data_IF_627053957270
#
_entry.id   IF_627053957270
#
_cell.length_a   1.000
_cell.length_b   1.000
_cell.length_c   1.000
_cell.angle_alpha   90.00
_cell.angle_beta   90.00
_cell.angle_gamma   90.00
#
_symmetry.space_group_name_H-M   'P 1'
#
loop_
_entity.id
_entity.type
_entity.pdbx_description
1 polymer ?
#
# COMPACT_ATOMS: atom_id res chain seq x y z
N UNK A 1 -6.19 -20.24 6.27
CA UNK A 1 -5.35 -19.99 4.95
C UNK A 1 -5.44 -18.56 5.00
N UNK A 2 -3.60 -18.21 5.35
CA UNK A 2 -3.49 -16.83 5.05
C UNK A 2 -3.33 -15.98 3.64
N UNK A 3 -3.80 -15.31 3.94
CA UNK A 3 -3.34 -14.56 2.39
C UNK A 3 -3.60 -12.92 2.37
N UNK A 4 -2.47 -12.30 1.16
CA UNK A 4 -2.41 -11.24 0.88
C UNK A 4 -3.74 -10.52 -0.42
N UNK A 5 -4.11 -9.59 0.01
CA UNK A 5 -5.04 -9.15 -1.26
C UNK A 5 -4.51 -7.39 -1.42
N UNK A 6 -3.74 -7.57 -2.59
CA UNK A 6 -3.39 -6.08 -3.54
C UNK A 6 -4.33 -5.43 -4.56
N UNK A 7 -5.08 -4.36 -4.15
CA UNK A 7 -6.59 -4.06 -4.87
C UNK A 7 -4.94 -3.03 -5.66
N UNK A 8 -5.48 -3.17 -7.25
CA UNK A 8 -4.61 -2.29 -7.89
C UNK A 8 -5.60 -1.59 -9.28
N UNK A 9 -5.64 -0.26 -9.17
CA UNK A 9 -6.65 0.55 -10.57
C UNK A 9 -5.06 1.14 -11.09
N UNK A 10 -5.98 1.46 -12.45
CA UNK A 10 -4.92 2.27 -13.27
C UNK A 10 -4.09 3.37 -13.30
N UNK A 11 -3.15 2.79 -13.54
CA UNK A 11 -1.77 3.97 -12.74
C UNK A 11 -1.87 4.95 -13.79
N UNK A 12 -2.27 5.12 -14.69
CA UNK A 12 -2.32 6.11 -15.94
C UNK A 12 -3.56 7.38 -15.10
N UNK A 13 -4.04 6.97 -13.68
CA UNK A 13 -4.85 8.10 -13.46
C UNK A 13 -4.36 8.11 -11.88
N UNK A 14 -3.43 7.83 -11.37
CA UNK A 14 -2.87 7.31 -9.67
C UNK A 14 -2.40 8.95 -9.55
N UNK A 15 -2.03 8.92 -8.30
CA UNK A 15 -1.63 10.28 -8.03
C UNK A 15 -1.91 11.68 -8.23
N UNK A 16 -3.22 11.50 -8.18
CA UNK A 16 -4.14 13.18 -8.74
C UNK A 16 -3.95 13.87 -8.01
N UNK A 17 -3.60 14.16 -6.48
CA UNK A 17 -3.05 15.20 -5.45
C UNK A 17 -1.59 15.75 -6.28
N UNK A 18 -0.69 15.27 -6.84
CA UNK A 18 0.26 15.36 -7.33
C UNK A 18 0.92 16.16 -8.59
N UNK A 19 -0.69 16.71 -8.96
CA UNK A 19 -1.01 17.31 -10.10
C UNK A 19 -0.22 18.58 -10.06
N UNK A 20 -0.10 19.60 -8.95
CA UNK A 20 -0.04 21.09 -8.63
C UNK A 20 1.98 20.85 -8.98
N UNK A 21 2.27 19.63 -8.73
CA UNK A 21 3.79 19.35 -8.35
C UNK A 21 4.73 18.32 -9.78
N UNK A 22 3.76 17.24 -10.40
CA UNK A 22 3.98 16.49 -11.20
C UNK A 22 3.41 16.80 -12.71
N UNK A 23 4.12 16.05 -13.54
CA UNK A 23 3.34 15.72 -14.65
C UNK A 23 2.52 14.85 -14.92
N UNK A 24 1.87 14.74 -15.23
CA UNK A 24 1.24 13.33 -16.03
C UNK A 24 2.36 11.84 -15.96
N UNK A 25 3.51 12.01 -17.08
CA UNK A 25 4.22 11.28 -17.38
C UNK A 25 4.90 10.82 -15.80
N UNK A 26 5.25 12.09 -15.02
CA UNK A 26 6.33 11.70 -13.74
C UNK A 26 5.12 10.54 -12.72
N UNK A 27 3.74 11.25 -12.47
CA UNK A 27 3.25 10.67 -11.77
C UNK A 27 2.67 9.05 -11.80
N UNK A 28 2.82 8.95 -13.40
CA UNK A 28 3.05 7.65 -13.58
C UNK A 28 3.89 6.54 -13.68
N UNK A 29 4.95 7.67 -13.83
CA UNK A 29 6.30 6.83 -12.86
C UNK A 29 6.57 6.40 -11.65
N UNK A 30 6.34 7.25 -10.97
CA UNK A 30 6.05 7.52 -9.68
C UNK A 30 5.37 6.02 -9.44
N UNK A 31 3.89 6.00 -9.30
CA UNK A 31 3.63 5.24 -9.61
C UNK A 31 3.75 3.62 -9.72
N UNK A 32 4.38 3.14 -11.00
CA UNK A 32 5.35 2.34 -11.26
C UNK A 32 6.16 2.35 -11.07
N UNK A 33 7.14 3.00 -10.10
CA UNK A 33 8.49 2.56 -9.30
C UNK A 33 7.87 2.42 -8.03
N UNK A 34 6.97 2.69 -7.38
CA UNK A 34 6.36 2.33 -6.30
C UNK A 34 5.58 0.91 -6.30
N UNK A 35 5.01 0.77 -7.23
CA UNK A 35 4.20 -0.55 -7.05
C UNK A 35 5.40 -1.23 -7.56
N UNK A 36 6.51 -1.71 -8.00
CA UNK A 36 7.59 -2.28 -8.59
C UNK A 36 8.27 -2.45 -7.01
N UNK A 37 8.20 -1.66 -6.14
CA UNK A 37 9.31 -1.79 -4.66
C UNK A 37 8.14 -2.62 -3.86
N UNK A 38 6.59 -2.32 -3.62
CA UNK A 38 5.42 -3.05 -3.46
C UNK A 38 5.89 -4.77 -3.60
N UNK A 39 6.07 -4.83 -4.92
CA UNK A 39 6.09 -6.43 -5.40
C UNK A 39 7.01 -6.99 -5.02
N UNK A 40 8.52 -5.91 -5.18
CA UNK A 40 9.25 -6.79 -4.88
C UNK A 40 9.20 -7.73 -2.92
N UNK A 41 8.61 -6.28 -2.28
CA UNK A 41 7.83 -6.96 -0.44
C UNK A 41 7.10 -8.00 -0.73
N UNK A 42 6.45 -7.94 -1.44
CA UNK A 42 5.28 -9.00 -1.60
C UNK A 42 5.58 -10.42 -1.93
N UNK A 43 6.87 -10.08 -3.00
CA UNK A 43 7.31 -11.49 -3.33
C UNK A 43 8.47 -12.37 -2.47
N UNK A 44 9.21 -11.32 -1.79
CA UNK A 44 9.54 -12.12 -0.80
C UNK A 44 9.01 -12.69 0.90
N UNK A 45 7.98 -12.24 0.85
CA UNK A 45 6.67 -12.58 2.38
C UNK A 45 6.92 -13.68 1.63
N UNK A 46 7.02 -14.49 3.39
CA UNK A 46 6.89 -15.83 3.27
C UNK A 46 5.43 -16.53 4.49
N UNK A 47 4.70 -15.16 5.10
CA UNK A 47 3.92 -16.20 6.10
C UNK A 47 2.32 -16.00 5.62
N UNK A 48 2.45 -15.28 4.03
CA UNK A 48 1.03 -15.72 3.24
C UNK A 48 1.00 -16.95 2.50
N UNK A 49 0.07 -17.54 2.45
CA UNK A 49 -0.37 -19.54 1.52
C UNK A 49 -0.26 -18.65 0.24
N UNK A 50 -1.19 -17.42 0.16
CA UNK A 50 -2.24 -17.22 -1.28
C UNK A 50 -1.80 -15.66 -1.18
N UNK A 51 -1.32 -14.87 -2.73
CA UNK A 51 -1.35 -13.56 -2.65
C UNK A 51 -3.19 -13.54 -4.14
N UNK A 52 -4.18 -12.77 -3.70
CA UNK A 52 -4.75 -11.98 -4.74
C UNK A 52 -4.79 -10.88 -5.12
N UNK A 53 -4.56 -10.68 -6.88
CA UNK A 53 -4.57 -8.77 -7.28
C UNK A 53 -6.02 -9.00 -7.42
N UNK A 54 -6.88 -7.70 -6.92
CA UNK A 54 -8.04 -7.44 -7.68
C UNK A 54 -7.73 -5.89 -8.70
N UNK A 55 -7.76 -6.39 -10.20
CA UNK A 55 -7.45 -5.36 -10.95
C UNK A 55 -8.27 -5.25 -12.42
N UNK A 56 -8.41 -4.58 -13.04
CA UNK A 56 -8.47 -4.60 -14.11
C UNK A 56 -7.38 -3.95 -15.29
N UNK A 57 -6.40 -3.89 -14.95
CA UNK A 57 -5.22 -2.88 -15.35
C UNK A 57 -4.46 -4.44 -16.11
N UNK A 58 -4.29 -4.12 -17.25
CA UNK A 58 -3.90 -5.66 -17.67
C UNK A 58 -2.28 -5.33 -17.65
N UNK A 59 -1.39 -4.40 -17.38
CA UNK A 59 0.27 -4.64 -16.61
C UNK A 59 0.19 -5.45 -15.12
N UNK A 60 -0.58 -4.97 -14.64
CA UNK A 60 -0.58 -5.62 -13.40
C UNK A 60 -1.03 -7.00 -13.59
N UNK A 61 -2.14 -7.78 -14.25
CA UNK A 61 -2.90 -8.81 -14.39
C UNK A 61 -1.15 -9.72 -14.98
N UNK A 62 -0.76 -9.30 -16.36
CA UNK A 62 0.02 -9.94 -16.68
C UNK A 62 1.77 -10.30 -15.40
N UNK A 63 1.79 -9.49 -14.95
CA UNK A 63 2.72 -9.69 -13.56
C UNK A 63 2.20 -10.57 -13.00
N UNK A 64 1.08 -10.54 -11.74
CA UNK A 64 0.22 -11.15 -11.47
C UNK A 64 0.31 -12.60 -11.98
N UNK A 65 0.27 -13.11 -13.46
CA UNK A 65 0.05 -14.43 -14.13
C UNK A 65 1.62 -14.68 -14.12
N UNK A 66 2.63 -14.00 -14.17
CA UNK A 66 3.81 -14.23 -14.22
C UNK A 66 4.47 -14.64 -12.63
N UNK A 67 4.09 -14.45 -11.66
CA UNK A 67 4.26 -14.70 -10.09
C UNK A 67 3.47 -15.70 -9.67
N UNK A 68 2.35 -16.26 -10.99
CA UNK A 68 1.41 -17.10 -10.22
C UNK A 68 0.43 -16.50 -9.01
N UNK A 69 0.23 -15.78 -9.13
CA UNK A 69 -0.80 -14.80 -8.18
C UNK A 69 -2.11 -14.96 -8.84
N UNK A 70 -3.08 -15.33 -7.59
CA UNK A 70 -4.29 -15.25 -7.93
C UNK A 70 -5.28 -14.07 -8.44
N UNK A 71 -5.40 -13.59 -9.41
CA UNK A 71 -6.32 -12.99 -10.39
C UNK A 71 -7.71 -12.47 -10.11
N UNK A 72 -8.48 -11.55 -9.47
CA UNK A 72 -9.78 -11.51 -8.69
C UNK A 72 -10.26 -10.60 -10.18
N UNK A 73 -10.99 -10.69 -11.14
CA UNK A 73 -11.31 -9.50 -12.15
C UNK A 73 -12.57 -8.96 -11.65
N UNK A 74 -12.63 -7.41 -11.82
CA UNK A 74 -13.79 -6.84 -11.39
C UNK A 74 -14.42 -6.52 -12.89
N UNK A 75 -16.12 -6.42 -12.91
CA UNK A 75 -17.01 -6.24 -14.20
C UNK A 75 -17.29 -5.02 -14.01
N UNK A 76 -16.72 -3.63 -12.49
CA UNK A 76 -16.95 -2.44 -12.59
C UNK A 76 -15.95 -2.23 -11.35
N UNK A 77 -14.99 -1.20 -11.38
CA UNK A 77 -13.88 -0.32 -10.37
C UNK A 77 -14.85 0.75 -9.96
N UNK A 78 -15.98 0.74 -8.80
CA UNK A 78 -16.87 1.44 -8.24
C UNK A 78 -15.90 2.57 -7.44
N UNK A 79 -15.34 1.52 -6.06
CA UNK A 79 -14.56 2.08 -5.24
C UNK A 79 -13.36 1.19 -5.12
N UNK A 80 -12.78 1.57 -3.80
CA UNK A 80 -11.98 0.84 -3.57
C UNK A 80 -12.20 -0.37 -2.36
N UNK A 81 -13.32 0.54 -1.66
CA UNK A 81 -13.60 -0.41 -0.45
C UNK A 81 -14.94 -1.36 -1.23
N UNK A 82 -15.70 -1.09 -1.90
CA UNK A 82 -15.99 -2.35 -2.69
C UNK A 82 -15.54 -3.05 -3.65
N UNK A 83 -14.72 -2.61 -4.41
CA UNK A 83 -13.49 -4.13 -4.40
C UNK A 83 -12.74 -5.18 -3.56
N UNK A 84 -12.44 -4.46 -2.19
CA UNK A 84 -11.67 -4.79 -1.27
C UNK A 84 -12.89 -6.32 -0.64
N UNK A 85 -13.95 -5.38 -0.41
CA UNK A 85 -15.32 -6.42 0.01
C UNK A 85 -15.41 -6.74 -0.86
N UNK A 86 -15.59 -6.95 -2.05
CA UNK A 86 -16.11 -8.00 -3.05
C UNK A 86 -15.30 -9.41 -3.46
N UNK A 87 -13.58 -8.76 -3.23
CA UNK A 87 -12.41 -9.51 -3.10
C UNK A 87 -12.39 -10.47 -1.61
N UNK A 88 -12.75 -9.81 -0.99
CA UNK A 88 -12.84 -10.39 0.48
C UNK A 88 -13.72 -11.67 0.36
N UNK A 89 -15.00 -11.38 0.12
CA UNK A 89 -16.13 -12.74 -0.13
C UNK A 89 -15.51 -13.80 -0.57
N UNK A 90 -14.97 -13.48 -1.90
CA UNK A 90 -14.71 -14.70 -2.85
C UNK A 90 -12.93 -15.50 -2.16
N UNK A 91 -12.27 -14.20 -2.03
CA UNK A 91 -11.16 -15.22 -0.66
C UNK A 91 -12.02 -16.25 0.58
N UNK A 92 -12.73 -15.69 1.35
CA UNK A 92 -13.63 -16.37 2.20
C UNK A 92 -14.09 -17.58 1.67
N UNK A 93 -14.90 -17.33 0.72
CA UNK A 93 -15.17 -18.64 -0.02
C UNK A 93 -14.32 -20.00 -0.68
N UNK A 94 -13.18 -19.67 -1.08
CA UNK A 94 -11.87 -20.15 -0.82
C UNK A 94 -11.20 -20.27 0.01
N UNK A 95 -11.93 -20.38 1.59
CA UNK A 95 -10.75 -21.16 2.76
C UNK A 95 -10.25 -20.10 3.23
N UNK A 96 -10.13 -18.61 3.01
CA UNK A 96 -8.92 -17.82 3.56
C UNK A 96 -9.69 -17.42 5.02
N UNK A 97 -8.77 -17.67 5.71
CA UNK A 97 -9.35 -17.09 7.41
C UNK A 97 -8.68 -15.89 7.84
N UNK A 98 -7.85 -15.40 7.37
CA UNK A 98 -6.83 -14.53 7.32
C UNK A 98 -6.51 -13.73 6.17
N UNK A 99 -6.88 -11.99 6.22
CA UNK A 99 -6.49 -11.64 4.31
C UNK A 99 -6.19 -9.96 5.13
N UNK A 100 -4.90 -10.14 4.41
CA UNK A 100 -4.27 -8.94 4.77
C UNK A 100 -3.86 -8.10 3.38
N UNK A 101 -5.15 -6.81 3.27
CA UNK A 101 -5.12 -5.86 2.26
C UNK A 101 -3.97 -4.69 2.26
N UNK A 102 -3.09 -4.81 1.61
CA UNK A 102 -1.90 -3.85 1.36
C UNK A 102 -1.86 -2.96 0.14
N UNK A 103 -1.75 -1.81 0.10
CA UNK A 103 -1.70 -1.17 -1.16
C UNK A 103 -0.58 -1.22 -1.96
N UNK A 104 -0.31 -0.65 -3.03
CA UNK A 104 1.06 -0.36 -3.61
C UNK A 104 1.69 0.88 -3.79
N UNK A 105 1.66 1.49 -2.88
CA UNK A 105 1.90 2.86 -2.62
C UNK A 105 3.00 3.48 -1.60
N UNK A 106 3.46 2.07 -0.98
CA UNK A 106 4.63 1.54 0.10
C UNK A 106 5.84 1.41 -0.01
N UNK A 107 6.50 2.90 -0.75
CA UNK A 107 8.09 2.33 -1.29
C UNK A 107 9.05 2.31 -0.43
N UNK A 108 8.90 1.82 0.94
CA UNK A 108 9.77 1.82 2.01
C UNK A 108 9.43 0.17 2.30
N UNK A 109 8.39 0.01 1.80
CA UNK A 109 7.83 -1.51 2.51
C UNK A 109 8.83 -2.47 2.49
N UNK A 110 9.25 -3.40 3.63
CA UNK A 110 9.88 -4.82 2.94
C UNK A 110 8.75 -5.97 3.28
N UNK A 111 9.73 -6.47 2.96
CA UNK A 111 8.76 -8.43 3.58
C UNK A 111 8.56 -8.96 4.79
N UNK A 112 9.59 -8.06 5.29
CA UNK A 112 9.38 -8.35 6.60
C UNK A 112 8.87 -7.93 7.72
N UNK A 113 8.20 -6.90 6.91
CA UNK A 113 6.93 -5.61 7.61
C UNK A 113 5.61 -6.51 6.97
N UNK A 114 5.46 -6.96 6.09
CA UNK A 114 4.72 -8.23 5.42
C UNK A 114 4.15 -9.25 6.87
N UNK A 115 5.32 -10.28 6.78
CA UNK A 115 5.63 -11.25 7.39
C UNK A 115 5.38 -10.83 9.23
N UNK A 116 6.04 -9.60 9.51
CA UNK A 116 5.53 -8.71 10.94
C UNK A 116 4.07 -8.40 10.89
N UNK A 117 2.79 -7.89 10.16
CA UNK A 117 1.77 -8.18 10.25
C UNK A 117 1.19 -9.73 10.75
N UNK A 118 1.50 -11.16 9.93
CA UNK A 118 0.76 -12.02 9.80
C UNK A 118 0.82 -12.43 11.53
N UNK A 119 2.56 -11.96 11.59
CA UNK A 119 3.00 -12.57 13.09
C UNK A 119 2.24 -12.45 14.42
N UNK A 120 1.57 -11.48 14.31
CA UNK A 120 0.88 -10.68 15.25
C UNK A 120 0.27 -11.87 16.36
N UNK A 121 0.44 -12.31 17.52
CA UNK A 121 -0.58 -13.02 18.24
C UNK A 121 -2.00 -12.35 18.54
N UNK A 122 -3.18 -13.36 18.07
CA UNK A 122 -4.33 -12.52 18.25
C UNK A 122 -5.60 -13.51 18.55
N UNK A 123 -6.76 -13.56 19.11
CA UNK A 123 -7.98 -13.97 18.65
C UNK A 123 -8.99 -13.71 18.07
N UNK A 124 -9.49 -14.51 17.01
CA UNK A 124 -10.47 -14.07 16.21
C UNK A 124 -11.63 -14.19 16.85
N UNK A 125 -12.92 -13.14 16.39
CA UNK A 125 -12.40 -12.36 15.51
C UNK A 125 -11.54 -11.00 15.49
N UNK A 126 -10.58 -10.51 14.59
CA UNK A 126 -9.57 -9.54 14.89
C UNK A 126 -9.16 -8.85 13.56
N UNK A 127 -8.59 -7.55 14.05
CA UNK A 127 -8.10 -6.79 12.84
C UNK A 127 -6.71 -6.25 13.46
N UNK A 128 -6.16 -6.16 12.65
CA UNK A 128 -4.62 -5.55 12.86
C UNK A 128 -4.61 -4.63 11.65
N UNK A 129 -4.26 -3.23 12.11
CA UNK A 129 -4.38 -2.37 11.53
C UNK A 129 -2.97 -1.51 11.49
N UNK A 130 -2.86 -0.85 10.45
CA UNK A 130 -2.00 0.20 10.33
C UNK A 130 -2.06 1.48 9.95
N UNK A 131 -2.14 2.65 10.53
CA UNK A 131 -2.56 3.81 10.12
C UNK A 131 -1.89 4.58 8.77
N UNK A 132 -2.39 5.11 8.26
CA UNK A 132 -1.22 6.45 7.39
C UNK A 132 -0.83 7.10 7.97
N UNK A 133 0.49 7.54 7.72
CA UNK A 133 1.65 8.42 8.84
C UNK A 133 0.89 9.97 9.13
N UNK A 134 -0.31 10.28 8.75
CA UNK A 134 -1.08 11.49 9.54
C UNK A 134 -2.34 10.90 10.56
N UNK A 135 -1.70 9.58 10.50
CA UNK A 135 -3.10 8.65 11.42
C UNK A 135 -4.52 8.94 11.31
N UNK A 136 -4.72 9.66 9.78
CA UNK A 136 -6.18 9.72 9.37
C UNK A 136 -6.57 8.67 8.07
N UNK A 137 -5.72 8.12 7.28
CA UNK A 137 -6.10 7.02 6.26
C UNK A 137 -5.55 5.28 7.27
N UNK A 138 -5.79 4.27 6.25
CA UNK A 138 -5.75 3.07 6.49
C UNK A 138 -4.31 2.14 5.60
N UNK A 139 -3.21 2.14 5.37
CA UNK A 139 -2.58 1.35 4.77
C UNK A 139 -2.15 0.33 4.63
N UNK A 140 -1.96 -0.71 5.82
CA UNK A 140 -2.59 -2.33 6.10
C UNK A 140 -3.44 -2.73 6.73
N UNK A 141 -4.96 -3.70 6.81
CA UNK A 141 -5.03 -3.73 7.12
C UNK A 141 -5.45 -5.84 7.33
N UNK A 142 -5.37 -6.30 8.57
CA UNK A 142 -5.18 -7.70 8.32
C UNK A 142 -6.87 -7.93 8.88
N UNK A 143 -7.35 -8.83 8.45
CA UNK A 143 -9.27 -9.15 8.68
C UNK A 143 -9.15 -10.35 9.03
N UNK A 144 -9.13 -10.71 10.18
CA UNK A 144 -9.85 -12.22 10.92
C UNK A 144 -11.73 -12.73 11.12
N UNK A 145 -12.12 -12.81 10.32
CA UNK A 145 -11.60 -13.60 9.49
C UNK A 145 -12.31 -12.46 8.34
N UNK A 146 -11.94 -12.55 6.94
CA UNK A 146 -11.73 -11.83 5.44
C UNK A 146 -13.32 -10.92 5.64
N UNK A 147 -14.21 -11.14 5.93
CA UNK A 147 -15.14 -10.28 5.82
C UNK A 147 -16.02 -9.64 7.14
N UNK A 148 -15.42 -9.24 8.13
CA UNK A 148 -15.37 -8.89 9.19
C UNK A 148 -16.05 -7.95 9.81
N UNK A 149 -16.01 -7.15 8.35
CA UNK A 149 -17.05 -5.69 8.59
C UNK A 149 -16.77 -5.16 7.19
N UNK A 150 -17.46 -4.52 6.73
CA UNK A 150 -17.48 -3.68 5.44
C UNK A 150 -16.39 -2.68 5.57
N UNK A 151 -15.15 -2.46 4.36
CA UNK A 151 -14.16 -1.68 4.47
C UNK A 151 -14.78 -0.25 3.79
N UNK A 152 -14.12 0.81 4.50
CA UNK A 152 -14.16 2.03 4.07
C UNK A 152 -12.82 3.24 4.41
N UNK A 153 -12.38 2.66 2.75
CA UNK A 153 -10.99 3.16 2.10
C UNK A 153 -11.42 5.16 2.03
N UNK A 154 -10.22 5.88 2.26
CA UNK A 154 -10.34 6.87 2.07
C UNK A 154 -10.25 7.82 3.09
N UNK A 155 -11.00 8.98 2.95
CA UNK A 155 -10.67 10.17 4.13
C UNK A 155 -11.02 9.90 5.57
N UNK A 156 -10.65 9.78 6.54
CA UNK A 156 -10.92 9.04 7.63
C UNK A 156 -11.35 7.56 7.89
N UNK A 157 -10.47 6.94 7.26
CA UNK A 157 -10.76 5.18 6.65
C UNK A 157 -9.89 5.02 8.40
N UNK A 158 -9.21 5.12 9.13
CA UNK A 158 -8.63 4.40 10.13
C UNK A 158 -9.83 4.92 11.67
N UNK A 159 -10.14 5.87 11.68
CA UNK A 159 -11.10 5.99 12.68
C UNK A 159 -12.77 5.30 12.22
N UNK A 160 -13.10 4.93 11.15
CA UNK A 160 -13.89 3.70 10.78
C UNK A 160 -13.98 2.81 10.86
N UNK A 161 -12.60 2.34 10.43
CA UNK A 161 -12.36 0.78 10.47
C UNK A 161 -12.07 0.33 12.11
N UNK A 162 -12.02 0.91 12.79
CA UNK A 162 -11.83 1.01 14.33
C UNK A 162 -13.13 1.22 14.51
N UNK A 163 -14.00 1.96 14.29
CA UNK A 163 -15.51 1.62 15.11
C UNK A 163 -16.33 0.92 14.19
N UNK A 164 -16.15 -0.16 13.48
CA UNK A 164 -16.60 -1.05 12.68
C UNK A 164 -16.03 -2.40 13.34
N UNK A 165 -14.50 -2.51 13.85
CA UNK A 165 -14.58 -3.54 14.80
C UNK A 165 -14.71 -3.69 16.11
N UNK A 166 -15.01 -2.43 16.52
CA UNK A 166 -15.79 -2.20 17.83
C UNK A 166 -17.49 -3.09 17.50
N UNK A 167 -18.01 -2.65 16.69
CA UNK A 167 -19.20 -3.17 16.83
C UNK A 167 -19.19 -4.74 16.21
N UNK A 168 -17.88 -4.91 15.76
CA UNK A 168 -17.81 -6.56 15.53
C UNK A 168 -17.30 -6.92 16.68
N UNK A 169 -17.12 -6.68 17.79
CA UNK A 169 -16.76 -7.24 18.95
C UNK A 169 -15.07 -7.68 18.68
N UNK A 170 -14.26 -7.68 17.66
CA UNK A 170 -13.26 -8.20 16.92
C UNK A 170 -11.64 -6.97 18.13
N UNK A 171 -11.00 -7.64 18.63
CA UNK A 171 -9.59 -7.73 19.16
C UNK A 171 -9.04 -7.15 17.96
N UNK A 172 -8.98 -5.61 18.57
CA UNK A 172 -7.67 -4.73 17.59
C UNK A 172 -7.06 -4.50 18.15
N UNK A 173 -5.69 -4.55 17.31
CA UNK A 173 -4.34 -4.28 17.35
C UNK A 173 -3.89 -3.52 16.32
N UNK A 174 -3.36 -1.98 16.21
CA UNK A 174 -2.69 -1.34 16.19
C UNK A 174 -1.30 -1.17 16.05
N UNK A 175 -0.59 -1.45 14.62
CA UNK A 175 0.86 -1.94 14.85
C UNK A 175 1.56 -0.38 13.94
N UNK A 176 2.23 0.07 14.72
CA UNK A 176 3.11 1.50 13.99
C UNK A 176 3.98 1.02 13.42
N UNK A 177 4.59 1.26 12.22
CA UNK A 177 5.67 0.81 11.51
C UNK A 177 6.19 1.98 10.28
N UNK A 178 6.93 2.69 10.52
CA UNK A 178 7.01 3.96 9.68
C UNK A 178 7.19 3.49 8.32
N UNK A 179 7.94 2.79 8.10
CA UNK A 179 7.89 2.26 6.28
C UNK A 179 6.22 1.69 5.52
N UNK A 180 5.15 1.09 6.50
CA UNK A 180 4.05 0.75 6.14
C UNK A 180 3.02 1.86 6.32
N UNK A 181 3.38 3.46 6.81
CA UNK A 181 2.72 4.32 7.13
C UNK A 181 3.21 5.54 6.50
N UNK A 182 4.43 4.98 5.62
CA UNK A 182 4.81 5.89 4.32
C UNK A 182 3.95 5.87 2.91
N UNK A 183 2.98 6.07 2.89
CA UNK A 183 2.22 6.39 1.62
C UNK A 183 2.55 7.65 0.88
N UNK A 184 2.41 7.66 -0.63
CA UNK A 184 2.56 8.87 -1.47
C UNK A 184 1.51 9.19 -2.08
N UNK A 185 0.78 10.34 -0.76
CA UNK A 185 -0.30 10.65 -2.23
C UNK A 185 -0.28 12.02 -2.50
N UNK A 186 0.66 13.15 -1.79
CA UNK A 186 0.28 14.43 -1.90
C UNK A 186 1.73 15.19 -1.99
N UNK A 187 2.07 16.50 -2.23
CA UNK A 187 3.38 17.20 -1.71
C UNK A 187 3.83 16.94 -0.69
N UNK A 188 2.79 16.88 0.47
CA UNK A 188 3.56 16.66 1.90
C UNK A 188 4.59 15.40 2.14
N UNK A 189 3.58 14.35 2.07
CA UNK A 189 4.60 13.20 1.43
C UNK A 189 5.33 12.33 0.68
N UNK A 190 5.66 13.03 -0.24
CA UNK A 190 6.83 13.09 -1.47
C UNK A 190 7.68 13.68 -0.65
N UNK A 191 7.47 14.92 0.18
CA UNK A 191 8.95 15.46 0.77
C UNK A 191 9.51 14.89 1.68
N UNK A 192 8.36 14.14 2.55
CA UNK A 192 8.66 13.47 3.54
C UNK A 192 9.17 11.62 3.14
N UNK A 193 8.63 11.36 1.87
CA UNK A 193 9.39 10.05 1.72
C UNK A 193 11.43 10.88 1.38
N UNK A 194 11.42 12.01 0.61
CA UNK A 194 12.75 12.50 0.47
C UNK A 194 13.78 12.48 1.84
N UNK A 195 13.23 12.12 2.58
CA UNK A 195 13.72 12.41 4.25
C UNK A 195 14.63 11.01 4.12
N UNK A 196 13.96 9.40 3.82
CA UNK A 196 14.45 8.52 3.73
C UNK A 196 15.70 7.91 3.12
N UNK A 197 17.01 6.92 3.12
CA UNK A 197 17.23 6.46 2.56
C UNK A 197 16.45 5.71 1.50
N UNK A 198 16.38 6.09 0.05
CA UNK A 198 15.88 5.49 -1.23
C UNK A 198 16.71 4.85 -1.93
N UNK A 199 17.93 4.06 -1.12
CA UNK A 199 18.88 4.01 -2.44
C UNK A 199 18.93 2.85 -3.04
N UNK A 200 18.28 1.86 -1.96
CA UNK A 200 17.61 0.39 -2.42
C UNK A 200 16.55 -0.22 -3.00
N UNK A 201 15.42 1.35 -3.11
CA UNK A 201 14.37 1.21 -3.93
C UNK A 201 14.51 1.80 -5.33
N UNK A 202 13.43 1.25 -5.75
CA UNK A 202 12.80 1.31 -7.31
C UNK A 202 12.53 2.87 -7.44
N UNK A 203 11.75 3.41 -6.33
CA UNK A 203 11.27 4.91 -6.27
C UNK A 203 12.52 5.93 -6.44
N UNK A 204 13.36 5.37 -5.33
CA UNK A 204 14.47 6.12 -4.85
C UNK A 204 15.54 6.36 -6.37
N UNK A 205 15.36 5.85 -7.30
CA UNK A 205 16.42 5.25 -8.67
C UNK A 205 15.70 6.41 -9.16
N UNK A 206 14.30 6.03 -9.50
CA UNK A 206 13.25 6.79 -10.40
C UNK A 206 13.23 8.33 -10.08
N UNK A 207 13.09 8.81 -8.66
CA UNK A 207 13.50 10.01 -8.23
C UNK A 207 14.41 10.71 -9.01
N UNK A 208 15.23 10.33 -8.92
CA UNK A 208 16.83 10.80 -8.97
C UNK A 208 16.79 10.74 -10.51
N UNK A 209 16.76 9.94 -11.59
CA UNK A 209 16.89 9.56 -12.69
C UNK A 209 16.15 11.01 -13.19
N UNK A 210 14.82 10.81 -12.75
CA UNK A 210 13.59 11.93 -13.70
C UNK A 210 14.10 12.87 -13.37
N UNK A 211 14.55 13.65 -12.46
CA UNK A 211 14.75 14.86 -11.72
C UNK A 211 14.22 15.44 -10.69
N UNK A 212 13.15 14.75 -10.37
CA UNK A 212 12.11 14.58 -9.50
C UNK A 212 12.81 15.12 -8.13
N UNK A 213 13.73 14.43 -7.86
CA UNK A 213 14.04 14.77 -6.45
C UNK A 213 15.12 16.29 -6.61
N UNK A 214 15.52 16.24 -7.01
CA UNK A 214 16.35 17.61 -7.21
C UNK A 214 15.38 18.76 -6.96
N UNK A 215 14.16 18.83 -7.79
CA UNK A 215 12.99 19.92 -7.46
C UNK A 215 12.75 20.23 -6.30
N UNK A 216 12.95 19.06 -5.29
CA UNK A 216 11.98 18.96 -3.73
C UNK A 216 13.13 19.00 -3.04
N UNK A 217 14.48 18.98 -3.04
CA UNK A 217 15.95 18.67 -2.36
C UNK A 217 15.96 20.64 -2.25
N UNK A 218 15.90 21.20 -1.31
CA UNK A 218 16.41 22.58 -1.25
C UNK A 218 18.12 22.25 -1.89
N UNK A 219 18.85 23.25 -1.95
CA UNK A 219 20.37 23.58 -2.68
C UNK A 219 21.02 23.32 -2.10
N UNK A 220 21.45 22.33 -1.23
CA UNK A 220 22.24 22.21 -0.35
C UNK A 220 23.80 22.50 -0.71
N UNK A 221 23.94 22.31 -1.96
CA UNK A 221 25.13 22.92 -2.74
C UNK A 221 25.84 24.36 -2.89
N UNK A 222 25.18 25.39 -2.07
CA UNK A 222 25.56 26.48 -2.05
C UNK A 222 25.98 27.18 -1.00
N UNK A 223 26.89 26.02 0.01
CA UNK A 223 27.59 26.61 1.48
C UNK A 223 28.76 25.91 1.02
N UNK A 224 29.21 25.53 0.65
CA UNK A 224 30.46 25.06 0.24
C UNK A 224 31.50 25.39 -0.79
N UNK A 225 31.68 26.58 -0.60
CA UNK A 225 32.09 27.52 -2.20
C UNK A 225 32.47 28.86 -1.26
N UNK A 226 32.23 28.86 0.09
CA UNK A 226 33.22 30.18 0.43
C UNK A 226 33.70 30.50 1.93
N UNK A 227 34.80 29.87 1.74
CA UNK A 227 35.58 30.28 2.79
C UNK A 227 36.80 30.75 1.96
N UNK A 228 37.77 31.97 2.16
CA UNK A 228 38.75 32.18 2.22
C UNK A 228 40.24 31.78 2.31
#
# INVERSE_FOLDING_TARGET
MRALLLPVKDLNHAKKRLMGVLTPQERFGLAEAMLADTIRAVQGACCAEKIFVVTNYEPVMRLAQENRWEILQEERQISESDSVDAASAICAERGVTGLLRLPLDLPLIQSSDIDGLFSVAYHAPALVIVPSRDGTGTNAMLRTPPVLFPSHFGSGSFAKHLAEAEKAHAQVIVRRNARLEMDVDDEADLRALLEHDLNSTTTGRWLRESGVEARFLPNMRAGAMSAP
#
